data_IF_636818930798
#
_entry.id   IF_636818930798
#
_cell.length_a   1.000
_cell.length_b   1.000
_cell.length_c   1.000
_cell.angle_alpha   90.00
_cell.angle_beta   90.00
_cell.angle_gamma   90.00
#
_symmetry.space_group_name_H-M   'P 1'
#
loop_
_entity.id
_entity.type
_entity.pdbx_description
1 polymer ?
#
# COMPACT_ATOMS: atom_id res chain seq x y z
N UNK A 1 47.60 28.24 -7.61
CA UNK A 1 47.25 28.91 -6.35
C UNK A 1 46.33 27.75 -5.93
N UNK A 2 46.20 27.84 -4.21
CA UNK A 2 45.81 26.87 -3.12
C UNK A 2 46.09 25.16 -3.20
N UNK A 3 47.18 24.52 -2.68
CA UNK A 3 47.04 24.10 -1.18
C UNK A 3 45.51 23.69 -0.74
N UNK A 4 45.86 22.90 0.01
CA UNK A 4 44.35 22.05 1.55
C UNK A 4 43.56 20.69 0.92
N UNK A 5 43.88 19.89 2.04
CA UNK A 5 44.13 19.45 2.71
C UNK A 5 44.30 17.77 2.79
N UNK A 6 44.91 17.51 3.62
CA UNK A 6 44.95 15.65 4.44
C UNK A 6 43.73 15.36 5.45
N UNK A 7 43.28 14.11 5.08
CA UNK A 7 42.53 14.10 6.01
C UNK A 7 42.48 12.39 6.53
N UNK A 8 43.65 12.13 7.16
CA UNK A 8 43.55 10.41 8.10
C UNK A 8 42.61 9.43 8.44
N UNK A 9 41.33 9.57 8.54
CA UNK A 9 40.80 8.42 9.27
C UNK A 9 40.80 7.03 8.79
N UNK A 10 41.64 6.25 9.37
CA UNK A 10 40.99 4.73 9.27
C UNK A 10 40.02 4.44 9.20
N UNK A 11 39.02 4.03 8.08
CA UNK A 11 38.02 2.93 8.22
C UNK A 11 38.61 1.67 8.40
N UNK A 12 38.35 0.45 9.43
CA UNK A 12 38.47 -1.01 9.43
C UNK A 12 38.04 -1.72 8.47
N UNK A 13 38.44 -2.63 7.19
CA UNK A 13 38.62 -3.78 6.83
C UNK A 13 36.66 -4.39 6.79
N UNK A 14 36.58 -3.40 5.76
CA UNK A 14 36.01 -4.24 4.76
C UNK A 14 35.84 -5.38 4.25
N UNK A 15 35.70 -6.23 4.80
CA UNK A 15 36.10 -8.39 4.44
C UNK A 15 35.23 -8.19 3.10
N UNK A 16 36.30 -8.02 1.64
CA UNK A 16 36.27 -8.27 0.74
C UNK A 16 35.89 -10.16 0.73
N UNK A 17 34.63 -10.23 0.74
CA UNK A 17 34.66 -11.89 -0.57
C UNK A 17 34.29 -12.06 -1.23
N UNK A 18 35.59 -12.16 -2.14
CA UNK A 18 35.71 -11.66 -3.60
C UNK A 18 34.94 -11.48 -4.50
N UNK A 19 35.54 -10.29 -5.25
CA UNK A 19 35.22 -9.42 -6.39
C UNK A 19 33.74 -9.52 -6.59
N UNK A 20 32.46 -9.34 -6.03
CA UNK A 20 31.08 -9.00 -6.89
C UNK A 20 31.52 -7.57 -5.81
N UNK A 21 30.52 -6.22 -6.18
CA UNK A 21 30.65 -5.21 -5.79
C UNK A 21 29.13 -5.56 -5.40
N UNK A 22 28.48 -5.12 -3.93
CA UNK A 22 27.32 -5.12 -3.52
C UNK A 22 27.01 -3.93 -3.48
N UNK A 23 25.97 -3.05 -3.96
CA UNK A 23 25.64 -1.95 -4.16
C UNK A 23 24.97 -2.12 -2.44
N UNK A 24 24.97 -0.66 -1.60
CA UNK A 24 24.12 -0.76 -0.73
C UNK A 24 22.80 -0.97 -0.21
N UNK A 25 22.02 -1.21 -1.14
CA UNK A 25 20.64 -1.80 -0.92
C UNK A 25 20.05 -3.23 -0.74
N UNK A 26 21.92 -4.16 -0.98
CA UNK A 26 21.94 -5.49 -0.84
C UNK A 26 22.52 -6.45 0.47
N UNK A 27 22.53 -5.13 1.63
CA UNK A 27 23.52 -5.63 2.64
C UNK A 27 21.91 -6.41 3.80
N UNK A 28 20.45 -6.13 3.37
CA UNK A 28 18.73 -6.46 3.80
C UNK A 28 18.30 -7.85 3.13
N UNK A 29 19.02 -8.24 2.06
CA UNK A 29 17.95 -9.34 1.69
C UNK A 29 18.91 -10.64 1.47
N UNK A 30 18.49 -11.74 1.74
CA UNK A 30 19.58 -13.35 1.73
C UNK A 30 19.14 -13.68 0.38
N UNK A 31 20.17 -13.67 -0.54
CA UNK A 31 20.19 -13.86 -1.93
C UNK A 31 20.07 -15.25 -2.03
N UNK A 32 18.96 -15.50 -2.38
CA UNK A 32 18.41 -17.28 -2.30
C UNK A 32 18.71 -18.02 -3.45
N UNK A 33 18.42 -17.07 -4.70
CA UNK A 33 18.97 -18.04 -5.77
C UNK A 33 20.31 -17.88 -6.05
N UNK A 34 21.00 -17.34 -5.92
CA UNK A 34 22.60 -17.47 -5.67
C UNK A 34 23.02 -18.79 -4.67
N UNK A 35 22.21 -18.89 -3.72
CA UNK A 35 22.54 -19.23 -2.78
C UNK A 35 21.74 -20.75 -3.02
N UNK A 36 20.89 -21.02 -3.34
CA UNK A 36 20.49 -21.98 -4.42
C UNK A 36 21.25 -22.80 -5.00
N UNK A 37 21.73 -22.13 -5.96
CA UNK A 37 22.80 -22.63 -7.32
C UNK A 37 23.87 -23.20 -6.49
N UNK A 38 24.27 -22.20 -5.48
CA UNK A 38 25.91 -22.77 -4.90
C UNK A 38 25.58 -24.02 -3.98
N UNK A 39 24.31 -24.35 -3.49
CA UNK A 39 24.43 -25.47 -2.58
C UNK A 39 23.76 -26.40 -3.55
N UNK A 40 22.94 -26.67 -4.47
CA UNK A 40 22.59 -27.49 -5.24
C UNK A 40 22.78 -27.94 -6.55
N UNK A 41 24.02 -26.61 -7.28
CA UNK A 41 24.72 -27.18 -8.20
C UNK A 41 23.76 -26.94 -9.46
N UNK A 42 22.58 -26.87 -9.60
CA UNK A 42 21.91 -26.43 -10.62
C UNK A 42 21.08 -25.18 -10.32
N UNK A 43 20.14 -24.91 -11.70
CA UNK A 43 18.85 -23.72 -11.40
C UNK A 43 18.17 -24.23 -10.78
N UNK A 44 17.13 -23.04 -10.09
CA UNK A 44 15.93 -23.63 -9.60
C UNK A 44 14.66 -23.32 -10.36
N UNK A 45 14.11 -24.52 -10.16
CA UNK A 45 12.56 -24.49 -10.06
C UNK A 45 11.80 -23.06 -9.53
N UNK A 46 10.70 -22.55 -9.63
CA UNK A 46 9.87 -22.01 -8.65
C UNK A 46 8.31 -22.45 -8.38
N UNK A 47 8.91 -22.00 -6.67
CA UNK A 47 7.59 -22.70 -6.09
C UNK A 47 6.44 -21.51 -5.76
N UNK A 48 5.72 -21.09 -5.85
CA UNK A 48 4.62 -19.78 -5.28
C UNK A 48 3.71 -20.68 -4.64
N UNK A 49 3.22 -20.15 -3.99
CA UNK A 49 1.97 -19.96 -2.98
C UNK A 49 0.81 -18.75 -3.14
N UNK A 50 -0.20 -18.79 -3.52
CA UNK A 50 -0.97 -17.67 -3.25
C UNK A 50 -2.06 -17.65 -1.75
N UNK A 51 -1.22 -18.72 -0.74
CA UNK A 51 -2.33 -18.31 -0.02
C UNK A 51 -1.64 -18.06 1.11
N UNK A 52 -2.09 -17.33 2.20
CA UNK A 52 -1.49 -17.12 3.36
C UNK A 52 -1.55 -18.48 4.52
N UNK A 53 -0.78 -18.76 5.20
CA UNK A 53 -0.42 -19.73 6.23
C UNK A 53 -0.38 -19.61 7.51
N UNK A 54 -1.03 -20.28 8.48
CA UNK A 54 -0.86 -20.43 10.01
C UNK A 54 0.52 -20.59 10.38
N UNK A 55 1.08 -19.89 11.43
CA UNK A 55 2.35 -20.36 12.35
C UNK A 55 2.18 -21.81 12.48
N UNK A 56 1.28 -22.69 12.60
CA UNK A 56 1.18 -23.94 12.09
C UNK A 56 1.89 -25.11 11.12
N UNK A 57 1.92 -23.87 10.14
CA UNK A 57 2.37 -24.55 9.03
C UNK A 57 4.01 -24.40 8.99
N UNK A 58 4.84 -23.95 9.90
CA UNK A 58 6.03 -23.58 10.21
C UNK A 58 6.64 -25.30 10.82
N UNK A 59 5.72 -26.06 12.08
CA UNK A 59 6.06 -26.71 12.58
C UNK A 59 5.82 -28.04 11.33
N UNK A 60 4.97 -27.88 10.46
CA UNK A 60 5.26 -28.61 9.40
C UNK A 60 6.58 -29.11 8.49
N UNK A 61 7.35 -27.73 8.20
CA UNK A 61 8.35 -27.67 7.85
C UNK A 61 9.36 -28.25 8.86
N UNK A 62 9.60 -27.80 9.77
CA UNK A 62 10.53 -28.20 10.99
C UNK A 62 10.28 -30.02 11.12
N UNK A 63 9.40 -30.27 11.35
CA UNK A 63 8.90 -31.72 10.80
C UNK A 63 9.35 -32.56 9.98
N UNK A 64 9.25 -32.06 8.74
CA UNK A 64 9.64 -32.61 7.65
C UNK A 64 11.28 -32.38 7.32
N UNK A 65 12.06 -32.10 8.15
CA UNK A 65 13.36 -31.72 7.78
C UNK A 65 13.98 -30.60 7.37
N UNK A 66 13.29 -29.59 7.02
CA UNK A 66 13.67 -28.56 6.49
C UNK A 66 14.69 -27.82 7.86
N UNK A 67 15.94 -27.29 7.74
CA UNK A 67 16.75 -26.44 8.20
C UNK A 67 16.69 -24.76 8.24
N UNK A 68 16.29 -24.16 9.47
CA UNK A 68 16.56 -23.23 9.56
C UNK A 68 17.79 -22.32 9.03
N UNK A 69 17.90 -21.92 7.95
CA UNK A 69 19.34 -21.16 7.12
C UNK A 69 19.39 -19.48 7.35
N UNK A 70 18.24 -18.85 7.59
CA UNK A 70 18.37 -17.27 8.01
C UNK A 70 17.09 -16.98 8.25
N UNK A 71 17.19 -15.91 9.54
CA UNK A 71 16.00 -15.44 9.61
C UNK A 71 16.01 -14.14 10.20
N UNK A 72 15.45 -12.90 9.86
CA UNK A 72 15.60 -11.56 10.06
C UNK A 72 14.21 -11.31 10.98
N UNK A 73 14.56 -10.60 12.18
CA UNK A 73 13.71 -9.50 13.14
C UNK A 73 13.27 -8.19 13.14
N UNK A 74 12.61 -7.70 13.73
CA UNK A 74 11.98 -6.31 13.86
C UNK A 74 11.48 -6.30 14.98
N UNK A 75 12.69 -5.22 15.77
CA UNK A 75 12.29 -4.66 17.14
C UNK A 75 10.85 -3.72 17.07
N UNK A 76 9.85 -4.10 17.83
CA UNK A 76 9.27 -2.66 18.03
C UNK A 76 8.89 -2.26 19.49
N UNK A 77 8.35 -0.99 19.34
CA UNK A 77 7.74 -1.11 20.83
C UNK A 77 6.66 -2.06 21.78
N UNK A 78 6.17 -3.24 20.75
CA UNK A 78 5.47 -4.20 21.59
C UNK A 78 6.00 -5.33 21.42
N UNK A 79 7.75 -5.68 21.07
CA UNK A 79 8.70 -6.50 21.13
C UNK A 79 9.36 -7.12 19.93
N UNK A 80 9.95 -8.03 19.73
CA UNK A 80 10.25 -9.03 19.01
C UNK A 80 9.83 -9.86 18.13
N UNK A 81 9.49 -9.63 16.54
CA UNK A 81 8.83 -10.05 15.73
C UNK A 81 9.40 -10.57 14.80
N UNK A 82 9.64 -11.70 14.14
CA UNK A 82 10.26 -12.62 13.11
C UNK A 82 9.40 -11.65 11.88
N UNK A 83 10.20 -11.39 10.76
CA UNK A 83 9.94 -10.93 9.52
C UNK A 83 10.07 -11.74 8.25
N UNK A 84 11.21 -12.89 8.62
CA UNK A 84 11.34 -13.44 7.50
C UNK A 84 12.22 -14.91 7.98
N UNK A 85 12.06 -15.80 7.36
CA UNK A 85 12.67 -17.41 7.77
C UNK A 85 12.95 -17.85 6.71
N UNK A 86 14.09 -18.69 6.08
CA UNK A 86 14.82 -19.03 5.42
C UNK A 86 15.27 -20.65 5.64
N UNK A 87 14.11 -21.37 4.94
CA UNK A 87 14.33 -23.31 5.43
C UNK A 87 14.95 -23.79 3.98
N UNK A 88 15.64 -24.32 4.12
CA UNK A 88 16.31 -25.23 3.72
C UNK A 88 16.04 -26.62 3.97
N UNK A 89 15.86 -27.73 2.61
CA UNK A 89 16.11 -29.23 2.60
C UNK A 89 16.98 -29.68 1.61
N UNK A 90 17.76 -30.72 2.36
CA UNK A 90 18.43 -31.40 1.73
C UNK A 90 18.06 -31.99 0.46
N UNK A 91 16.72 -32.28 0.05
CA UNK A 91 16.27 -33.14 -1.64
C UNK A 91 16.10 -31.71 -2.37
N UNK A 92 16.92 -30.53 -1.74
CA UNK A 92 16.84 -29.14 -3.14
C UNK A 92 15.86 -28.76 -2.90
N UNK A 93 15.00 -28.33 -2.06
CA UNK A 93 14.47 -27.17 -1.33
C UNK A 93 15.00 -26.22 -0.76
N UNK A 94 14.48 -25.41 -0.60
CA UNK A 94 14.59 -23.87 -0.04
C UNK A 94 13.30 -22.81 -0.24
N UNK A 95 13.45 -22.70 1.09
CA UNK A 95 11.52 -21.76 1.13
C UNK A 95 11.63 -20.05 2.14
N UNK A 96 11.75 -19.35 1.40
CA UNK A 96 11.52 -18.42 2.14
C UNK A 96 9.79 -17.69 2.33
N UNK A 97 9.88 -17.72 4.41
CA UNK A 97 8.59 -17.75 4.69
C UNK A 97 8.62 -16.03 5.12
N UNK A 98 7.98 -14.95 4.63
CA UNK A 98 7.23 -13.95 5.32
C UNK A 98 6.85 -13.47 6.23
N UNK A 99 6.83 -13.45 7.40
CA UNK A 99 5.39 -13.28 8.16
C UNK A 99 5.15 -11.84 8.34
N UNK A 100 4.13 -12.27 8.64
CA UNK A 100 2.99 -10.92 8.86
C UNK A 100 2.68 -10.80 10.61
N UNK A 101 3.61 -10.25 11.51
CA UNK A 101 3.71 -10.17 13.09
C UNK A 101 3.13 -11.77 13.13
N UNK A 102 2.62 -12.19 14.42
CA UNK A 102 2.39 -13.34 15.06
C UNK A 102 1.34 -14.41 14.30
N UNK A 103 0.29 -13.74 13.11
CA UNK A 103 -0.78 -14.22 12.43
C UNK A 103 -0.96 -15.30 11.74
N UNK A 104 0.25 -14.93 10.78
CA UNK A 104 0.04 -15.31 9.13
C UNK A 104 1.52 -15.76 8.87
N UNK A 105 1.94 -16.45 7.79
CA UNK A 105 3.29 -16.16 6.83
C UNK A 105 2.72 -17.12 5.56
N UNK A 106 3.49 -15.85 4.57
CA UNK A 106 3.53 -16.08 2.94
C UNK A 106 4.59 -16.86 2.72
N UNK A 107 4.25 -18.05 1.55
CA UNK A 107 5.26 -18.84 1.45
C UNK A 107 5.41 -18.50 0.16
N UNK A 108 7.19 -18.95 -0.32
CA UNK A 108 7.53 -19.17 -1.32
C UNK A 108 8.82 -19.50 -1.44
N UNK A 109 9.28 -19.94 -2.77
CA UNK A 109 10.42 -20.64 -3.06
C UNK A 109 11.24 -21.26 -3.67
N UNK A 110 12.31 -22.43 -3.84
CA UNK A 110 12.68 -22.94 -5.17
C UNK A 110 12.95 -24.53 -4.42
N UNK A 111 12.98 -25.27 -6.00
CA UNK A 111 12.80 -26.84 -5.76
C UNK A 111 13.69 -27.11 -6.65
N UNK A 112 14.42 -28.35 -6.95
CA UNK A 112 15.17 -29.23 -7.83
C UNK A 112 14.51 -30.16 -9.09
N UNK A 113 13.90 -30.59 -7.27
CA UNK A 113 12.63 -31.98 -8.17
C UNK A 113 11.30 -31.88 -7.34
N UNK A 114 10.66 -31.90 -8.69
CA UNK A 114 9.01 -31.79 -8.58
C UNK A 114 8.22 -32.64 -7.52
N UNK A 115 9.04 -33.97 -7.65
CA UNK A 115 8.54 -35.03 -6.74
C UNK A 115 8.91 -35.00 -4.74
N UNK A 116 10.01 -34.66 -5.24
CA UNK A 116 10.71 -34.02 -3.88
C UNK A 116 9.31 -33.53 -3.38
N UNK A 117 10.02 -31.83 -4.18
CA UNK A 117 8.60 -30.74 -3.82
C UNK A 117 7.19 -31.10 -3.14
N UNK A 118 6.63 -31.39 -4.09
CA UNK A 118 4.89 -32.29 -3.64
C UNK A 118 4.98 -32.99 -2.32
N UNK A 119 6.07 -34.41 -2.14
CA UNK A 119 5.67 -34.92 -1.33
C UNK A 119 6.08 -34.07 0.08
N UNK A 120 7.23 -33.23 0.10
CA UNK A 120 7.72 -32.19 1.09
C UNK A 120 6.53 -31.36 1.67
N UNK A 121 5.86 -30.96 0.30
CA UNK A 121 4.65 -29.69 1.29
C UNK A 121 3.10 -30.65 0.95
N UNK A 122 3.22 -31.60 1.02
CA UNK A 122 2.01 -32.53 1.22
C UNK A 122 1.18 -31.92 2.11
N UNK A 123 -0.33 -31.78 2.54
CA UNK A 123 -0.90 -31.21 3.24
C UNK A 123 -0.59 -30.13 3.51
N UNK A 124 0.48 -29.00 3.00
CA UNK A 124 1.14 -27.84 3.30
C UNK A 124 -0.86 -26.83 3.43
N UNK A 125 -1.34 -27.32 2.56
CA UNK A 125 -2.65 -26.17 2.69
C UNK A 125 -3.59 -26.39 3.70
N UNK A 126 -3.95 -27.83 4.71
CA UNK A 126 -4.50 -27.78 5.52
C UNK A 126 -4.25 -26.62 6.44
N UNK A 127 -2.95 -25.90 6.80
CA UNK A 127 -2.31 -25.20 7.30
C UNK A 127 -2.82 -23.39 7.00
N UNK A 128 -4.15 -23.54 5.76
CA UNK A 128 -3.66 -22.26 5.23
C UNK A 128 -4.62 -21.30 6.16
N UNK A 129 -4.14 -20.04 5.98
CA UNK A 129 -5.03 -19.22 7.43
C UNK A 129 -6.29 -18.99 6.87
N UNK A 130 -7.50 -19.13 6.79
CA UNK A 130 -8.57 -18.14 6.94
C UNK A 130 -8.96 -16.58 8.04
N UNK A 131 -8.41 -15.88 6.52
CA UNK A 131 -8.63 -14.50 7.48
C UNK A 131 -9.79 -14.16 8.00
N UNK A 132 -10.36 -13.52 9.09
CA UNK A 132 -11.41 -13.30 9.83
C UNK A 132 -12.39 -12.62 9.14
N UNK A 133 -13.92 -12.94 8.65
CA UNK A 133 -14.68 -11.99 8.03
C UNK A 133 -15.02 -10.77 7.95
N UNK A 134 -14.15 -10.44 9.00
CA UNK A 134 -14.20 -8.73 9.79
C UNK A 134 -13.34 -7.87 9.62
N UNK A 135 -11.84 -8.71 9.36
CA UNK A 135 -10.81 -8.17 9.42
C UNK A 135 -10.24 -7.12 8.67
N UNK A 136 -9.92 -5.95 8.06
CA UNK A 136 -9.22 -4.92 7.14
C UNK A 136 -8.42 -5.44 6.86
N UNK A 137 -8.27 -5.81 5.03
CA UNK A 137 -7.07 -5.90 4.70
C UNK A 137 -6.39 -5.35 4.05
N UNK A 138 -5.82 -4.30 4.80
CA UNK A 138 -5.12 -2.88 4.09
C UNK A 138 -3.38 -3.67 3.62
N UNK A 139 -3.44 -3.35 2.46
CA UNK A 139 -2.04 -3.61 2.62
C UNK A 139 -1.15 -2.63 2.06
N UNK A 140 0.37 -2.26 2.21
CA UNK A 140 1.09 -1.14 1.69
C UNK A 140 1.66 -1.52 0.36
N UNK A 141 1.97 -1.19 -0.83
CA UNK A 141 2.80 -1.31 -1.89
C UNK A 141 4.50 -1.26 -1.04
N UNK A 142 5.72 -1.82 -1.49
CA UNK A 142 6.89 -1.79 -1.39
C UNK A 142 7.30 -2.24 -2.70
N UNK A 143 8.60 -1.34 -2.74
CA UNK A 143 9.67 -1.92 -3.41
C UNK A 143 10.73 -2.84 -3.19
N UNK A 144 11.35 -3.92 -3.15
CA UNK A 144 12.32 -4.73 -2.90
C UNK A 144 13.09 -5.45 -4.19
N UNK A 145 14.01 -6.08 -3.99
CA UNK A 145 14.70 -7.06 -4.82
C UNK A 145 13.93 -8.03 -5.81
N UNK A 146 13.29 -8.79 -5.44
CA UNK A 146 12.26 -9.17 -6.00
C UNK A 146 10.95 -8.43 -6.98
N UNK A 147 10.73 -6.94 -6.77
CA UNK A 147 9.86 -5.90 -7.57
C UNK A 147 8.90 -5.86 -6.56
N UNK A 148 7.78 -5.27 -6.85
CA UNK A 148 6.93 -4.76 -6.12
C UNK A 148 5.90 -6.09 -5.00
N UNK A 149 6.32 -5.76 -3.96
CA UNK A 149 5.12 -6.48 -3.10
C UNK A 149 4.25 -6.05 -1.63
N UNK A 150 3.21 -6.62 -1.02
CA UNK A 150 2.40 -6.02 -0.31
C UNK A 150 3.25 -5.91 1.71
N UNK A 151 3.01 -5.44 2.09
CA UNK A 151 3.08 -5.40 3.59
C UNK A 151 1.61 -5.01 4.13
N UNK A 152 1.25 -5.89 5.03
CA UNK A 152 -0.06 -5.80 5.94
C UNK A 152 0.18 -4.52 6.92
N UNK A 153 -0.97 -3.72 6.91
CA UNK A 153 -1.00 -2.34 7.78
C UNK A 153 -2.24 -2.59 8.77
N UNK A 154 -1.63 -2.63 10.09
CA UNK A 154 -2.77 -2.10 10.84
C UNK A 154 -3.42 -0.96 11.10
N UNK A 155 -3.88 -0.41 10.30
CA UNK A 155 -5.09 0.56 10.51
C UNK A 155 -6.17 0.43 11.29
N UNK A 156 -6.40 1.38 12.51
CA UNK A 156 -8.07 1.09 13.49
C UNK A 156 -8.68 2.52 13.09
N UNK A 157 -9.82 1.94 12.31
CA UNK A 157 -10.47 2.88 11.27
C UNK A 157 -11.63 3.77 12.07
N UNK A 158 -11.42 4.46 11.89
CA UNK A 158 -12.11 6.14 12.40
C UNK A 158 -13.47 5.50 12.69
N UNK A 159 -14.00 6.17 13.80
CA UNK A 159 -15.46 6.23 14.14
C UNK A 159 -16.24 7.15 13.34
N UNK A 160 -17.22 7.00 12.54
CA UNK A 160 -17.59 8.08 11.60
C UNK A 160 -19.02 7.93 11.81
N UNK A 161 -19.72 9.38 12.37
CA UNK A 161 -21.23 9.07 11.94
C UNK A 161 -21.29 10.04 10.85
N UNK A 162 -21.67 9.42 9.58
CA UNK A 162 -21.52 9.82 8.18
C UNK A 162 -22.80 10.75 8.26
N UNK A 163 -23.78 10.95 8.77
CA UNK A 163 -24.77 12.29 9.07
C UNK A 163 -24.67 13.39 9.41
N UNK A 164 -23.32 13.15 10.47
CA UNK A 164 -22.86 14.89 11.38
C UNK A 164 -21.34 14.58 11.00
N UNK A 165 -20.88 14.02 10.00
CA UNK A 165 -19.38 14.90 9.78
C UNK A 165 -19.37 14.46 7.96
N UNK A 166 -20.22 14.42 7.54
CA UNK A 166 -20.35 14.90 5.92
C UNK A 166 -22.10 15.41 5.60
N UNK A 167 -21.80 16.01 4.77
CA UNK A 167 -22.99 17.17 4.18
C UNK A 167 -24.20 15.97 3.62
N UNK A 168 -25.33 16.57 3.20
CA UNK A 168 -26.69 15.55 3.22
C UNK A 168 -26.38 14.84 1.71
N UNK A 169 -25.49 15.22 0.85
CA UNK A 169 -25.66 15.01 -0.12
C UNK A 169 -24.83 13.66 -0.30
N UNK A 170 -24.20 13.26 0.84
CA UNK A 170 -23.06 12.07 0.75
C UNK A 170 -23.87 10.97 1.66
N UNK A 171 -24.07 10.53 2.03
CA UNK A 171 -24.90 9.15 2.33
C UNK A 171 -25.47 8.21 1.05
N UNK A 172 -25.84 9.23 0.06
CA UNK A 172 -26.38 8.46 -1.00
C UNK A 172 -25.16 7.96 -1.98
N UNK A 173 -24.10 8.94 -1.66
CA UNK A 173 -22.80 8.49 -2.57
C UNK A 173 -22.19 7.39 -1.76
N UNK A 174 -21.85 7.65 -0.43
CA UNK A 174 -21.17 6.01 0.64
C UNK A 174 -22.58 5.10 0.23
N UNK A 175 -23.60 4.60 0.40
CA UNK A 175 -24.34 3.59 0.15
C UNK A 175 -23.98 2.92 -1.77
N UNK A 176 -23.43 4.30 -2.37
CA UNK A 176 -23.16 3.29 -3.77
C UNK A 176 -21.60 3.23 -3.98
N UNK A 177 -20.92 3.67 -3.18
CA UNK A 177 -19.22 3.55 -2.64
C UNK A 177 -19.60 1.92 -2.43
N UNK A 178 -20.18 1.85 -1.30
CA UNK A 178 -19.82 0.25 -0.28
C UNK A 178 -20.47 -0.71 -1.48
N UNK A 179 -21.72 -0.51 -2.30
CA UNK A 179 -22.36 -1.25 -2.97
C UNK A 179 -21.20 -1.45 -3.92
N UNK A 180 -20.61 -0.88 -4.75
CA UNK A 180 -19.71 -0.80 -5.73
C UNK A 180 -18.30 -1.44 -5.47
N UNK A 181 -18.03 -1.39 -4.28
CA UNK A 181 -17.32 -1.53 -3.94
C UNK A 181 -16.73 -3.36 -3.48
N UNK A 182 -18.04 -3.88 -2.48
CA UNK A 182 -18.80 -5.18 -2.17
C UNK A 182 -18.88 -6.04 -3.44
N UNK A 183 -18.88 -5.96 -4.88
CA UNK A 183 -18.96 -6.27 -6.15
C UNK A 183 -17.72 -7.24 -6.57
N UNK A 184 -18.23 -8.68 -6.42
CA UNK A 184 -17.16 -9.47 -6.52
C UNK A 184 -16.97 -9.24 -8.55
N UNK A 185 -15.36 -8.89 -8.83
CA UNK A 185 -14.50 -8.95 -10.32
C UNK A 185 -15.10 -7.72 -10.81
N UNK A 186 -15.39 -6.66 -10.11
CA UNK A 186 -15.85 -5.17 -10.49
C UNK A 186 -14.44 -4.27 -10.72
N UNK A 187 -14.47 -3.35 -11.69
CA UNK A 187 -13.75 -2.90 -12.30
C UNK A 187 -13.69 -1.09 -12.68
N UNK A 188 -12.88 -0.20 -12.21
CA UNK A 188 -13.26 0.96 -12.49
C UNK A 188 -13.11 2.20 -12.05
N UNK A 189 -13.02 2.98 -11.83
CA UNK A 189 -12.13 4.69 -11.28
C UNK A 189 -13.64 5.48 -10.61
N UNK A 190 -13.00 5.54 -9.43
CA UNK A 190 -13.46 5.99 -8.11
C UNK A 190 -12.49 7.53 -8.13
N UNK A 191 -12.91 8.83 -8.15
CA UNK A 191 -12.60 9.79 -8.19
C UNK A 191 -12.88 10.87 -6.36
N UNK A 192 -12.38 10.64 -5.95
CA UNK A 192 -12.97 11.60 -4.36
C UNK A 192 -12.23 12.98 -4.28
N UNK A 193 -12.43 14.01 -4.42
CA UNK A 193 -11.81 14.75 -4.18
C UNK A 193 -12.18 16.24 -3.65
N UNK A 194 -11.78 17.13 -2.97
CA UNK A 194 -11.79 18.40 -1.99
C UNK A 194 -10.69 19.32 -1.15
N UNK A 195 -11.33 19.94 -1.13
CA UNK A 195 -10.11 21.10 -0.28
C UNK A 195 -9.32 19.81 0.76
N UNK A 196 -8.29 20.34 1.05
CA UNK A 196 -7.68 19.82 2.93
C UNK A 196 -8.79 19.99 3.79
N UNK A 197 -8.55 18.67 4.92
CA UNK A 197 -9.37 18.67 5.79
C UNK A 197 -10.76 18.69 5.63
N UNK A 198 -11.42 18.17 4.22
CA UNK A 198 -12.09 17.69 4.13
C UNK A 198 -13.00 16.17 4.61
N UNK A 199 -11.81 15.61 5.31
CA UNK A 199 -12.04 14.19 5.78
C UNK A 199 -12.17 13.06 4.31
N UNK A 200 -11.67 13.40 3.32
CA UNK A 200 -11.54 12.43 2.43
C UNK A 200 -10.45 11.01 3.27
N UNK A 201 -9.35 10.84 3.57
CA UNK A 201 -8.26 9.91 3.64
C UNK A 201 -9.02 9.31 5.09
N UNK A 202 -9.40 10.15 6.29
CA UNK A 202 -10.56 9.67 6.94
C UNK A 202 -11.82 8.71 6.27
N UNK A 203 -12.44 9.17 5.46
CA UNK A 203 -13.54 8.34 4.88
C UNK A 203 -12.51 6.96 4.25
N UNK A 204 -11.68 7.52 3.55
CA UNK A 204 -11.04 5.96 2.88
C UNK A 204 -11.07 4.85 3.86
N UNK A 205 -10.43 5.39 5.28
CA UNK A 205 -9.94 4.45 6.34
C UNK A 205 -11.08 3.59 7.26
N UNK A 206 -12.11 5.30 7.06
CA UNK A 206 -13.91 4.17 7.25
C UNK A 206 -14.42 2.90 6.07
N UNK A 207 -13.90 3.47 5.12
CA UNK A 207 -14.43 2.64 3.62
C UNK A 207 -14.00 1.56 4.20
N UNK A 208 -12.42 1.20 3.88
CA UNK A 208 -12.02 0.02 3.55
C UNK A 208 -12.65 -0.91 4.99
N UNK A 209 -12.86 -0.26 6.44
CA UNK A 209 -13.51 -1.66 7.39
C UNK A 209 -15.15 -1.78 6.83
N UNK A 210 -15.56 -1.48 5.84
CA UNK A 210 -16.93 -2.21 5.64
C UNK A 210 -16.60 -3.18 4.35
N UNK A 211 -15.69 -2.89 3.91
CA UNK A 211 -15.51 -3.92 2.29
C UNK A 211 -14.84 -4.61 2.50
N UNK A 212 -15.15 -6.11 1.77
CA UNK A 212 -14.84 -7.61 2.35
C UNK A 212 -13.46 -7.10 1.12
N UNK A 213 -12.69 -6.68 0.65
CA UNK A 213 -11.59 -6.53 -0.15
C UNK A 213 -10.03 -6.17 0.15
N UNK A 214 -9.28 -6.75 -0.80
CA UNK A 214 -7.77 -6.11 -0.52
C UNK A 214 -7.77 -4.93 -0.22
N UNK A 215 -6.77 -4.21 0.08
CA UNK A 215 -7.14 -2.51 -0.07
C UNK A 215 -5.57 -2.52 0.06
N UNK A 216 -5.18 -2.10 -1.32
CA UNK A 216 -3.61 -1.89 -1.67
C UNK A 216 -3.44 -0.41 -1.62
N UNK A 217 -2.86 0.29 -0.84
CA UNK A 217 -2.51 1.81 -0.74
C UNK A 217 -0.94 1.69 -1.61
N UNK A 218 -1.19 2.75 -2.56
CA UNK A 218 0.16 2.78 -3.52
C UNK A 218 0.25 4.25 -2.32
N UNK A 219 1.74 4.42 -2.16
CA UNK A 219 2.48 5.37 -1.51
C UNK A 219 2.75 6.64 -2.63
N UNK A 220 2.40 8.06 -2.19
CA UNK A 220 2.87 8.80 -3.02
C UNK A 220 3.51 9.19 -3.65
N UNK A 221 5.14 8.65 -2.95
CA UNK A 221 6.17 8.72 -4.00
C UNK A 221 6.44 7.34 -4.65
N UNK A 222 5.45 6.54 -4.62
CA UNK A 222 5.76 5.24 -5.05
C UNK A 222 4.81 5.34 -7.01
N UNK A 223 4.27 6.67 -6.95
CA UNK A 223 3.43 6.83 -8.02
C UNK A 223 4.19 6.58 -9.07
N UNK A 224 5.33 6.67 -9.30
CA UNK A 224 5.78 6.02 -10.75
C UNK A 224 6.17 4.69 -11.00
N UNK A 225 6.09 3.47 -9.74
CA UNK A 225 5.76 2.55 -10.27
C UNK A 225 4.65 2.30 -10.96
N UNK A 226 3.33 3.21 -11.03
CA UNK A 226 2.62 2.92 -12.26
C UNK A 226 2.76 2.47 -13.54
N UNK A 227 3.97 3.35 -13.78
CA UNK A 227 4.49 3.12 -15.23
C UNK A 227 5.56 2.03 -15.21
N UNK A 228 6.22 1.50 -14.30
CA UNK A 228 6.98 0.18 -14.38
C UNK A 228 6.39 -1.23 -14.77
N UNK A 229 7.18 -1.73 -15.75
CA UNK A 229 6.46 -3.27 -16.23
C UNK A 229 6.41 -3.82 -14.92
N UNK A 230 6.50 -3.94 -13.64
CA UNK A 230 6.72 -4.54 -12.49
C UNK A 230 5.00 -4.78 -12.06
N UNK A 231 4.50 -3.53 -12.57
CA UNK A 231 2.85 -3.23 -11.76
C UNK A 231 1.96 -4.01 -12.26
N UNK A 232 1.88 -4.21 -13.32
CA UNK A 232 1.13 -5.69 -14.26
C UNK A 232 1.13 -7.23 -13.52
N UNK A 233 2.55 -7.66 -13.42
CA UNK A 233 2.61 -9.10 -12.32
C UNK A 233 2.27 -8.57 -11.07
N UNK A 234 2.50 -7.19 -10.77
CA UNK A 234 2.25 -7.12 -8.98
C UNK A 234 0.21 -7.25 -9.12
N UNK A 235 -0.35 -6.85 -9.80
CA UNK A 235 -1.87 -6.52 -10.10
C UNK A 235 -2.47 -7.77 -10.14
N UNK A 236 -1.94 -8.56 -11.21
CA UNK A 236 -2.00 -10.17 -11.58
C UNK A 236 -2.31 -10.91 -10.22
N UNK A 237 -1.43 -10.39 -9.67
CA UNK A 237 -0.46 -11.61 -8.05
C UNK A 237 -1.99 -11.00 -7.31
N UNK A 238 -2.28 -9.58 -7.23
CA UNK A 238 -3.53 -8.99 -6.68
C UNK A 238 -4.77 -9.25 -7.40
N UNK A 239 -5.02 -9.67 -7.79
CA UNK A 239 -6.65 -9.13 -8.37
C UNK A 239 -8.16 -9.39 -7.77
N UNK A 240 -8.47 -8.78 -8.04
CA UNK A 240 -10.39 -8.22 -7.14
C UNK A 240 -10.50 -7.04 -6.19
N UNK A 241 -9.09 -6.77 -6.35
CA UNK A 241 -8.32 -5.70 -5.15
C UNK A 241 -9.13 -3.94 -5.24
N UNK A 242 -8.68 -3.46 -4.44
CA UNK A 242 -8.96 -2.00 -4.71
C UNK A 242 -7.64 -0.81 -4.58
N UNK A 243 -7.18 -0.27 -5.58
CA UNK A 243 -6.17 0.44 -5.51
C UNK A 243 -6.24 1.54 -5.20
N UNK A 244 -5.86 2.17 -3.93
CA UNK A 244 -5.77 3.63 -3.06
C UNK A 244 -4.27 3.80 -4.21
N UNK A 245 -4.80 5.16 -4.00
CA UNK A 245 -3.55 6.24 -4.99
C UNK A 245 -3.77 7.82 -3.93
N UNK A 246 -3.72 8.31 -3.04
CA UNK A 246 -3.73 9.00 -2.44
C UNK A 246 -3.12 10.44 -2.84
N UNK A 247 -3.42 11.47 -2.95
CA UNK A 247 -2.77 12.89 -3.51
C UNK A 247 -2.02 12.43 -4.79
N UNK A 248 -3.38 12.31 -5.46
CA UNK A 248 -3.22 11.64 -7.42
C UNK A 248 -2.84 12.74 -8.28
N UNK A 249 -2.96 14.05 -7.69
CA UNK A 249 -2.86 15.36 -8.89
C UNK A 249 -2.22 14.98 -9.77
N UNK A 250 -0.97 14.56 -9.49
CA UNK A 250 0.26 14.61 -10.71
C UNK A 250 -0.36 13.76 -11.57
N UNK A 251 -0.63 12.88 -11.38
CA UNK A 251 -0.88 11.47 -12.41
C UNK A 251 -2.23 11.51 -12.75
N UNK A 252 -3.26 12.43 -12.25
CA UNK A 252 -4.17 12.63 -12.92
C UNK A 252 -4.62 13.82 -13.80
N UNK A 253 -3.76 14.74 -13.66
CA UNK A 253 -3.75 15.86 -14.69
C UNK A 253 -3.36 15.64 -15.92
N UNK A 254 -4.00 16.48 -17.15
CA UNK A 254 -3.80 16.12 -18.04
C UNK A 254 -2.16 16.65 -18.95
N UNK A 255 -1.71 16.30 -20.03
CA UNK A 255 -0.59 16.50 -20.13
C UNK A 255 -0.42 18.50 -20.18
N UNK A 256 -0.81 19.10 -20.46
CA UNK A 256 -1.22 20.70 -20.44
C UNK A 256 -1.05 21.27 -19.07
N UNK A 257 -1.30 20.69 -18.01
CA UNK A 257 -1.66 21.10 -16.59
C UNK A 257 -0.24 20.11 -16.38
N UNK A 258 1.04 19.57 -16.49
CA UNK A 258 1.97 18.94 -16.55
C UNK A 258 2.21 17.32 -15.51
N UNK A 259 0.98 17.07 -15.71
CA UNK A 259 0.67 15.59 -15.72
C UNK A 259 1.69 14.56 -16.50
N UNK A 260 1.57 13.43 -15.57
CA UNK A 260 2.09 12.04 -16.04
C UNK A 260 1.83 11.34 -16.69
N UNK A 261 1.28 11.42 -18.56
CA UNK A 261 0.85 10.79 -19.17
C UNK A 261 0.70 9.87 -19.22
N UNK A 262 1.78 9.02 -19.00
CA UNK A 262 1.91 7.01 -18.86
C UNK A 262 1.45 6.75 -17.64
N UNK A 263 1.45 7.45 -16.53
CA UNK A 263 0.41 7.21 -15.08
C UNK A 263 -0.73 7.26 -15.90
N UNK A 264 -1.30 7.68 -16.29
CA UNK A 264 -2.88 7.68 -16.32
C UNK A 264 -3.60 6.78 -17.65
N UNK A 265 -2.13 6.52 -18.20
CA UNK A 265 -2.71 5.64 -19.41
C UNK A 265 -2.57 4.99 -18.74
N UNK A 266 -2.00 3.81 -17.72
CA UNK A 266 -2.08 2.80 -17.04
C UNK A 266 -3.14 2.75 -16.62
N UNK A 267 -3.71 3.65 -15.69
CA UNK A 267 -4.55 3.97 -15.08
C UNK A 267 -6.23 3.39 -15.78
N UNK A 268 -5.71 3.93 -17.18
CA UNK A 268 -7.30 4.25 -17.97
C UNK A 268 -6.84 2.66 -18.40
N UNK A 269 -5.99 1.63 -18.42
CA UNK A 269 -5.97 0.21 -19.46
C UNK A 269 -5.90 -0.43 -17.50
N UNK A 270 -6.07 -0.09 -16.35
CA UNK A 270 -6.60 -1.04 -15.42
C UNK A 270 -7.80 -0.79 -15.29
N UNK A 271 -8.82 0.54 -15.62
CA UNK A 271 -9.97 0.32 -15.09
C UNK A 271 -10.73 0.20 -16.39
N UNK A 272 -10.03 -0.05 -17.32
CA UNK A 272 -11.20 -0.16 -19.05
C UNK A 272 -10.23 -1.21 -19.97
N UNK A 273 -10.18 -1.92 -20.97
CA UNK A 273 -10.09 -2.84 -21.44
C UNK A 273 -9.52 -4.42 -21.39
N UNK A 274 -9.17 -5.10 -21.65
CA UNK A 274 -8.41 -6.46 -21.83
C UNK A 274 -7.72 -6.67 -20.42
N UNK A 275 -6.85 -5.84 -20.10
CA UNK A 275 -5.93 -5.88 -18.58
C UNK A 275 -6.94 -5.84 -17.47
N UNK A 276 -7.88 -4.68 -17.17
CA UNK A 276 -9.18 -4.86 -16.47
C UNK A 276 -9.85 -5.56 -16.25
N UNK A 277 -10.18 -6.61 -17.71
CA UNK A 277 -10.65 -7.81 -17.17
C UNK A 277 -10.42 -8.82 -16.91
N UNK A 278 -9.06 -9.30 -16.42
CA UNK A 278 -7.86 -10.00 -16.09
C UNK A 278 -7.60 -9.79 -14.43
N UNK A 279 -7.48 -8.66 -14.57
CA UNK A 279 -7.51 -8.21 -13.07
C UNK A 279 -8.74 -7.67 -11.85
N UNK A 280 -9.61 -7.29 -12.20
CA UNK A 280 -10.37 -6.90 -11.59
C UNK A 280 -10.22 -5.78 -10.77
N UNK A 281 -9.28 -4.55 -11.00
CA UNK A 281 -8.81 -3.71 -9.96
C UNK A 281 -9.93 -2.53 -10.18
N UNK A 282 -10.71 -1.72 -8.99
CA UNK A 282 -11.27 -0.49 -8.58
C UNK A 282 -9.98 0.36 -7.99
N UNK A 283 -10.13 1.03 -8.60
CA UNK A 283 -8.90 2.58 -8.24
C UNK A 283 -9.78 3.42 -7.42
N UNK A 284 -9.69 4.07 -6.55
CA UNK A 284 -9.62 5.01 -5.67
C UNK A 284 -8.58 6.41 -5.69
N UNK A 285 -8.78 7.05 -6.53
CA UNK A 285 -7.85 8.16 -6.11
C UNK A 285 -7.96 9.97 -6.03
N UNK A 286 -7.54 9.93 -4.98
CA UNK A 286 -7.92 11.70 -4.10
C UNK A 286 -7.00 13.06 -4.58
N UNK A 287 -7.36 13.66 -4.41
CA UNK A 287 -6.70 14.67 -4.97
C UNK A 287 -7.18 16.03 -4.31
N UNK A 288 -6.41 17.13 -4.63
CA UNK A 288 -7.22 18.53 -3.94
C UNK A 288 -7.15 19.60 -4.98
N UNK A 289 -7.47 19.03 -6.13
CA UNK A 289 -7.57 20.26 -7.29
C UNK A 289 -8.31 20.44 -7.73
N UNK A 290 -8.83 21.25 -8.30
CA UNK A 290 -10.08 21.11 -9.93
C UNK A 290 -9.95 20.20 -10.53
N UNK A 291 -11.21 19.34 -10.48
CA UNK A 291 -11.71 18.31 -11.71
C UNK A 291 -11.44 19.01 -13.29
N UNK A 292 -11.28 20.25 -13.37
CA UNK A 292 -10.63 20.85 -14.85
C UNK A 292 -9.47 20.60 -15.17
N UNK A 293 -8.27 20.44 -14.30
CA UNK A 293 -7.06 19.65 -14.78
C UNK A 293 -6.99 18.40 -15.22
N UNK A 294 -7.76 18.01 -15.12
CA UNK A 294 -8.14 16.06 -15.10
C UNK A 294 -7.93 15.65 -16.58
N UNK A 295 -6.88 14.57 -17.14
CA UNK A 295 -7.35 14.26 -18.73
C UNK A 295 -8.77 13.81 -18.86
N UNK A 296 -9.53 14.04 -19.56
CA UNK A 296 -10.87 13.96 -19.77
C UNK A 296 -11.31 12.39 -20.21
N UNK A 297 -10.18 11.56 -20.41
CA UNK A 297 -10.22 10.39 -21.10
C UNK A 297 -10.88 9.53 -19.49
N UNK A 298 -10.19 10.38 -18.57
CA UNK A 298 -10.67 9.79 -17.21
C UNK A 298 -12.43 9.12 -16.95
N UNK A 299 -12.91 10.44 -17.42
CA UNK A 299 -14.21 11.38 -17.14
C UNK A 299 -15.62 10.30 -17.96
N UNK A 300 -15.14 9.42 -18.85
CA UNK A 300 -15.77 8.55 -19.54
C UNK A 300 -16.33 7.82 -19.27
N UNK A 301 -17.86 7.72 -19.61
CA UNK A 301 -18.57 6.58 -18.88
C UNK A 301 -18.47 5.42 -19.46
N UNK A 302 -18.59 4.67 -18.15
CA UNK A 302 -17.85 3.07 -18.51
C UNK A 302 -16.45 2.86 -17.32
N UNK A 303 -16.03 4.08 -17.69
CA UNK A 303 -14.53 3.85 -16.72
C UNK A 303 -14.75 4.68 -15.18
N UNK A 304 -15.28 6.07 -15.50
CA UNK A 304 -15.94 6.67 -13.80
C UNK A 304 -16.70 6.07 -13.36
N UNK A 305 -16.75 5.44 -12.08
CA UNK A 305 -18.39 4.82 -11.69
C UNK A 305 -18.76 5.89 -10.69
N UNK A 306 -18.02 6.51 -9.63
CA UNK A 306 -18.20 7.74 -8.97
C UNK A 306 -17.29 9.05 -8.93
N UNK A 307 -17.71 9.71 -8.88
CA UNK A 307 -16.86 11.33 -8.74
C UNK A 307 -17.79 12.28 -7.87
N UNK A 308 -16.56 12.28 -6.70
CA UNK A 308 -17.57 13.31 -5.29
C UNK A 308 -16.56 14.41 -5.31
N UNK A 309 -17.13 15.69 -4.34
CA UNK A 309 -16.64 16.56 -3.98
C UNK A 309 -16.78 16.75 -2.85
N UNK A 310 -15.71 16.40 -1.75
CA UNK A 310 -16.03 16.61 -0.51
C UNK A 310 -15.73 17.92 -0.66
N UNK A 311 -17.04 18.72 0.06
CA UNK A 311 -17.06 20.31 0.31
C UNK A 311 -16.75 20.26 2.26
N UNK A 312 -16.52 21.77 2.35
CA UNK A 312 -16.92 21.99 4.02
C UNK A 312 -18.07 21.71 4.26
N UNK A 313 -18.53 21.61 5.68
CA UNK A 313 -19.73 21.05 5.83
C UNK A 313 -20.39 22.69 6.07
N UNK A 314 -21.30 22.63 5.57
CA UNK A 314 -22.55 23.75 5.75
C UNK A 314 -22.68 24.09 7.01
N UNK A 315 -23.24 25.36 6.70
CA UNK A 315 -23.07 26.13 8.85
C UNK A 315 -24.03 25.41 9.80
N UNK A 316 -24.94 24.76 9.00
CA UNK A 316 -25.72 24.04 10.14
C UNK A 316 -25.65 23.00 10.60
N UNK A 317 -24.93 22.27 9.58
CA UNK A 317 -24.20 20.69 9.81
C UNK A 317 -23.15 20.59 10.80
N UNK A 318 -22.42 22.45 10.58
CA UNK A 318 -20.78 22.40 10.95
C UNK A 318 -21.32 22.69 12.83
N UNK A 319 -22.53 23.40 12.67
CA UNK A 319 -22.60 23.99 14.17
C UNK A 319 -23.46 22.66 15.17
N UNK A 320 -23.93 21.83 13.84
CA UNK A 320 -24.51 20.46 14.51
C UNK A 320 -23.28 19.74 15.43
N UNK A 321 -22.40 19.68 14.23
CA UNK A 321 -20.91 18.66 14.83
C UNK A 321 -20.04 19.58 15.77
N UNK A 322 -20.88 20.60 16.27
CA UNK A 322 -19.30 21.66 17.14
C UNK A 322 -20.08 21.23 18.41
N UNK A 323 -21.58 21.43 18.37
CA UNK A 323 -22.47 20.95 19.45
C UNK A 323 -22.45 20.12 20.01
N UNK A 324 -22.14 18.65 18.85
CA UNK A 324 -21.80 17.35 19.49
C UNK A 324 -20.48 17.29 20.09
N UNK A 325 -19.46 17.90 19.99
CA UNK A 325 -18.39 18.27 20.21
C UNK A 325 -17.81 18.99 21.68
N UNK A 326 -19.75 19.50 21.85
CA UNK A 326 -19.78 20.30 22.73
C UNK A 326 -18.78 21.83 22.95
N UNK A 327 -18.77 22.19 22.15
CA UNK A 327 -18.01 23.83 21.41
C UNK A 327 -19.11 24.54 21.64
N UNK A 328 -19.08 25.67 22.45
CA UNK A 328 -19.53 26.80 22.65
C UNK A 328 -19.77 27.63 21.43
N UNK A 329 -18.31 27.32 20.41
CA UNK A 329 -18.34 28.54 19.06
C UNK A 329 -19.51 28.24 17.83
N UNK A 330 -19.85 29.09 17.37
CA UNK A 330 -20.98 29.17 16.45
C UNK A 330 -20.53 29.70 14.92
N UNK A 331 -20.63 28.68 13.69
CA UNK A 331 -19.99 29.86 12.85
C UNK A 331 -21.50 30.21 11.78
N UNK A 332 -21.31 31.07 10.83
CA UNK A 332 -22.41 31.23 9.72
C UNK A 332 -21.47 30.65 8.26
N UNK A 333 -20.28 30.39 8.78
CA UNK A 333 -20.01 29.81 7.44
C UNK A 333 -19.57 28.63 7.25
N UNK A 334 -19.05 28.00 6.63
CA UNK A 334 -18.92 26.92 5.91
C UNK A 334 -17.25 26.47 6.62
N UNK A 335 -17.18 25.13 7.47
CA UNK A 335 -15.71 24.74 7.79
C UNK A 335 -15.23 23.66 7.48
N UNK A 336 -13.98 23.15 7.27
CA UNK A 336 -13.56 21.94 6.97
C UNK A 336 -13.78 20.68 8.44
N UNK A 337 -14.02 19.88 8.08
CA UNK A 337 -13.92 19.34 9.30
C UNK A 337 -12.26 19.10 10.08
N UNK A 338 -11.35 19.40 9.28
CA UNK A 338 -9.83 19.63 10.23
C UNK A 338 -9.66 20.91 10.82
N UNK A 339 -11.04 22.03 10.56
CA UNK A 339 -10.78 23.45 11.67
C UNK A 339 -11.83 23.06 12.40
N UNK A 340 -13.04 22.12 12.47
CA UNK A 340 -13.73 21.82 13.77
C UNK A 340 -13.20 20.97 14.41
N UNK A 341 -12.42 20.45 14.24
CA UNK A 341 -11.64 19.53 15.72
C UNK A 341 -10.45 19.91 15.97
N UNK A 342 -9.81 20.73 15.09
CA UNK A 342 -8.87 21.88 15.64
C UNK A 342 -8.93 23.17 16.31
N UNK A 343 -10.05 23.83 16.18
CA UNK A 343 -10.71 24.60 16.91
C UNK A 343 -9.69 25.44 17.99
N UNK A 344 -9.36 24.57 18.95
CA UNK A 344 -8.53 24.74 20.19
C UNK A 344 -7.22 25.11 19.92
N UNK A 345 -6.49 24.20 18.75
CA UNK A 345 -5.54 24.46 18.59
C UNK A 345 -5.15 25.35 17.46
N UNK A 346 -5.01 26.83 18.11
CA UNK A 346 -4.36 27.74 17.02
C UNK A 346 -3.12 27.45 16.72
N UNK A 347 -3.12 27.25 15.65
CA UNK A 347 -1.49 26.95 14.89
C UNK A 347 -1.37 28.30 15.15
N UNK A 348 -0.03 28.89 15.71
CA UNK A 348 0.72 29.80 15.60
C UNK A 348 1.29 29.95 14.01
N UNK A 349 0.76 30.45 13.00
CA UNK A 349 1.36 30.61 11.80
C UNK A 349 1.32 32.61 11.65
N UNK A 350 2.69 33.17 12.30
CA UNK A 350 3.09 34.57 11.94
C UNK A 350 4.15 34.31 10.36
N UNK A 351 2.54 35.18 9.54
CA UNK A 351 3.76 35.52 8.36
C UNK A 351 4.90 36.52 8.90
N UNK A 352 5.65 36.65 8.41
CA UNK A 352 7.22 37.38 8.59
C UNK A 352 7.00 38.46 7.39
N UNK A 353 6.40 39.48 7.70
CA UNK A 353 5.90 41.03 6.63
C UNK A 353 7.54 41.24 6.46
N UNK A 354 8.06 40.93 5.49
CA UNK A 354 9.23 41.67 5.27
C UNK A 354 8.91 43.30 5.02
N UNK A 355 9.71 43.84 6.10
CA UNK A 355 10.01 45.01 5.92
C UNK A 355 11.13 45.38 5.48
N UNK A 356 10.23 46.50 4.18
CA UNK A 356 10.92 47.39 2.59
C UNK A 356 11.99 48.17 3.69
N UNK A 357 13.02 48.13 4.11
CA UNK A 357 14.20 48.93 4.53
C UNK A 357 14.39 49.69 2.76
N UNK A 358 14.50 50.86 2.60
CA UNK A 358 14.46 51.75 1.22
C UNK A 358 16.54 52.02 1.74
N UNK A 359 16.92 52.18 0.51
CA UNK A 359 18.04 52.92 0.49
C UNK A 359 17.92 54.04 0.59
#
# INVERSE_FOLDING_TARGET
>A
MLRYLSASSRMPNQSVIQNLYIPSDLDREFPLAPHFVQTFGSYPNYLHFNDDFKPSGQQLLEGRGFVLINHSIRVTDQGWHAIERIYQHEDGILLKAEFVGDRFFRLYGYYRDELSAKKLLDGFQDHKYVHEDNQTHIYLIQSGLGGLHTERVEILPPTIDLELHYNDDFPVVHERLVNLLAQPKSKGLILLHGEPGTGKTTYIKHLSSLVKKDMLILPPYMTNYLTSPEIIPFLLDNKDSVLIIEDAERILQSREAGGDTNSVSNILNLTDGLLADCMHIQVIATFNASKHLLDKALLRKGRLMVDYAFGKLDPIKANNLLSNLGMEYRTKEPMTLADIFNLEEQTVSGERHEVKMGF
#
